data_IF_844455763535
#
_entry.id   IF_844455763535
#
_cell.length_a   1.000
_cell.length_b   1.000
_cell.length_c   1.000
_cell.angle_alpha   90.00
_cell.angle_beta   90.00
_cell.angle_gamma   90.00
#
_symmetry.space_group_name_H-M   'P 1'
#
loop_
_entity.id
_entity.type
_entity.pdbx_description
1 polymer ?
#
# COMPACT_ATOMS: atom_id res chain seq x y z
N UNK A 1 5.22 -28.46 -0.77
CA UNK A 1 4.43 -28.21 0.67
C UNK A 1 6.00 -27.77 1.11
N UNK A 2 5.82 -25.98 1.83
CA UNK A 2 6.87 -25.84 3.20
C UNK A 2 6.19 -25.66 4.52
N UNK A 3 6.86 -25.73 5.46
CA UNK A 3 6.18 -25.44 7.10
C UNK A 3 7.43 -24.06 7.18
N UNK A 4 7.23 -23.18 8.43
CA UNK A 4 8.25 -22.59 8.90
C UNK A 4 9.55 -23.24 9.30
N UNK A 5 10.58 -22.64 9.65
CA UNK A 5 11.71 -23.12 9.84
C UNK A 5 12.09 -23.57 10.75
N UNK A 6 11.16 -22.53 11.40
CA UNK A 6 11.47 -21.97 13.16
C UNK A 6 12.42 -21.01 13.22
N UNK A 7 13.32 -20.82 14.55
CA UNK A 7 14.33 -20.23 15.07
C UNK A 7 15.84 -21.20 14.13
N UNK A 8 16.40 -20.73 15.20
CA UNK A 8 18.16 -20.98 14.25
C UNK A 8 18.55 -22.26 14.11
N UNK A 9 17.44 -23.33 15.11
CA UNK A 9 17.35 -24.97 15.02
C UNK A 9 16.59 -25.45 14.00
N UNK A 10 16.03 -24.94 12.97
CA UNK A 10 15.02 -25.65 12.26
C UNK A 10 14.43 -26.96 12.48
N UNK A 11 13.97 -26.50 13.68
CA UNK A 11 12.84 -26.94 14.65
C UNK A 11 10.69 -27.09 14.37
N UNK A 12 11.19 -26.19 13.53
CA UNK A 12 9.36 -25.86 13.09
C UNK A 12 8.50 -25.28 14.14
N UNK A 13 9.19 -24.96 15.05
CA UNK A 13 8.37 -24.15 16.29
C UNK A 13 8.67 -22.70 15.66
N UNK A 14 7.65 -21.77 15.83
CA UNK A 14 7.62 -20.42 15.98
C UNK A 14 6.81 -20.30 17.26
N UNK A 15 7.12 -18.68 17.72
CA UNK A 15 6.37 -17.65 18.50
C UNK A 15 5.60 -17.23 18.21
N UNK A 16 4.11 -16.91 19.13
CA UNK A 16 3.40 -16.03 18.88
C UNK A 16 2.76 -15.02 19.65
N UNK A 17 2.28 -13.69 20.11
CA UNK A 17 2.16 -13.12 21.10
C UNK A 17 0.84 -12.19 21.05
N UNK A 18 0.04 -12.33 21.76
CA UNK A 18 -1.26 -11.59 21.85
C UNK A 18 -1.88 -11.14 23.12
N UNK A 19 -2.65 -10.37 22.91
CA UNK A 19 -3.17 -10.07 24.87
C UNK A 19 -4.62 -10.81 24.50
N UNK A 20 -5.12 -11.14 25.98
CA UNK A 20 -6.20 -11.94 26.33
C UNK A 20 -6.92 -11.19 27.31
N UNK A 21 -8.50 -10.59 27.07
CA UNK A 21 -9.09 -9.91 28.00
C UNK A 21 -9.69 -10.73 29.46
N UNK A 22 -8.53 -11.54 29.91
CA UNK A 22 -8.61 -12.13 31.27
C UNK A 22 -7.77 -11.93 32.42
N UNK A 23 -8.30 -11.65 33.76
CA UNK A 23 -7.83 -11.70 34.74
C UNK A 23 -6.67 -12.58 35.03
N UNK A 24 -5.32 -12.50 35.69
CA UNK A 24 -4.02 -12.95 35.85
C UNK A 24 -3.55 -13.16 37.50
N UNK A 25 -4.26 -13.05 38.13
CA UNK A 25 -4.32 -12.55 39.90
C UNK A 25 -3.68 -13.75 41.14
N UNK A 26 -5.17 -14.43 40.96
CA UNK A 26 -4.85 -15.71 41.83
C UNK A 26 -4.72 -16.81 40.78
N UNK A 27 -3.77 -17.61 41.82
CA UNK A 27 -4.10 -18.82 41.18
C UNK A 27 -4.85 -19.68 40.14
N UNK A 28 -5.94 -19.91 40.12
CA UNK A 28 -7.06 -20.19 39.29
C UNK A 28 -7.37 -19.22 37.99
N UNK A 29 -7.29 -18.13 38.30
CA UNK A 29 -7.52 -16.86 37.50
C UNK A 29 -6.17 -17.41 35.89
N UNK A 30 -4.96 -17.54 36.77
CA UNK A 30 -3.78 -18.17 35.69
C UNK A 30 -4.29 -19.28 35.11
N UNK A 31 -4.32 -20.18 35.92
CA UNK A 31 -4.66 -21.68 35.34
C UNK A 31 -5.82 -21.58 33.95
N UNK A 32 -6.93 -20.71 34.24
CA UNK A 32 -7.96 -20.26 33.25
C UNK A 32 -7.07 -19.87 31.86
N UNK A 33 -6.44 -18.34 32.11
CA UNK A 33 -5.95 -17.63 31.53
C UNK A 33 -4.74 -18.52 30.59
N UNK A 34 -3.68 -19.35 30.98
CA UNK A 34 -2.89 -20.18 30.50
C UNK A 34 -3.58 -20.90 29.62
N UNK A 35 -4.72 -21.21 29.84
CA UNK A 35 -5.83 -22.85 29.38
C UNK A 35 -6.20 -22.14 28.25
N UNK A 36 -6.83 -20.91 28.05
CA UNK A 36 -7.37 -20.35 27.23
C UNK A 36 -6.21 -19.86 26.28
N UNK A 37 -4.76 -19.37 26.13
CA UNK A 37 -4.11 -19.25 25.74
C UNK A 37 -3.39 -20.34 24.74
N UNK A 38 -3.38 -21.73 25.28
CA UNK A 38 -3.05 -22.94 24.65
C UNK A 38 -4.14 -23.14 24.16
N UNK A 39 -5.48 -22.94 23.82
CA UNK A 39 -6.72 -23.68 23.35
C UNK A 39 -6.69 -22.66 22.34
N UNK A 40 -6.53 -20.93 22.48
CA UNK A 40 -6.34 -20.14 21.05
C UNK A 40 -5.07 -20.55 20.25
N UNK A 41 -4.02 -20.86 20.52
CA UNK A 41 -3.32 -21.48 19.99
C UNK A 41 -3.00 -22.82 18.98
N UNK A 42 -3.69 -23.43 19.64
CA UNK A 42 -4.58 -25.07 19.04
C UNK A 42 -5.03 -24.63 18.00
N UNK A 43 -6.31 -23.50 17.73
CA UNK A 43 -7.19 -23.17 16.93
C UNK A 43 -6.33 -22.54 16.19
N UNK A 44 -5.34 -21.92 16.08
CA UNK A 44 -4.26 -21.25 15.40
C UNK A 44 -3.37 -22.24 14.34
N UNK A 45 -3.66 -23.48 14.87
CA UNK A 45 -2.92 -24.51 14.51
C UNK A 45 -1.38 -24.82 14.81
N UNK A 46 -1.40 -24.30 16.22
CA UNK A 46 0.24 -24.44 16.71
C UNK A 46 0.00 -25.91 17.29
N UNK A 47 0.14 -26.92 17.14
CA UNK A 47 0.52 -27.78 17.94
C UNK A 47 1.78 -29.24 18.16
N UNK A 48 2.24 -29.22 19.10
CA UNK A 48 2.00 -28.71 20.59
C UNK A 48 2.48 -27.56 20.90
N UNK A 49 1.77 -26.98 21.73
CA UNK A 49 1.75 -25.05 21.91
C UNK A 49 2.27 -25.47 23.29
N UNK A 50 3.35 -24.01 23.79
CA UNK A 50 3.37 -24.06 25.17
C UNK A 50 3.14 -22.63 25.91
N UNK A 51 2.93 -22.12 26.86
CA UNK A 51 2.67 -20.88 27.19
C UNK A 51 4.51 -20.52 27.95
N UNK A 52 5.26 -19.81 27.26
CA UNK A 52 6.60 -19.52 27.92
C UNK A 52 6.79 -18.18 28.65
N UNK A 53 5.21 -17.39 28.32
CA UNK A 53 5.81 -16.13 28.99
C UNK A 53 4.20 -15.49 29.40
N UNK A 54 3.64 -15.22 30.29
CA UNK A 54 2.31 -14.45 30.73
C UNK A 54 2.48 -13.24 31.88
N UNK A 55 1.77 -12.08 31.47
CA UNK A 55 2.06 -11.28 32.44
C UNK A 55 0.95 -10.39 32.43
N UNK A 56 0.14 -9.71 33.35
CA UNK A 56 -0.78 -9.31 33.63
C UNK A 56 -0.62 -7.55 33.16
N UNK A 57 -1.37 -7.29 32.38
CA UNK A 57 -1.74 -5.57 31.64
C UNK A 57 -2.85 -5.35 32.29
N UNK A 58 -2.78 -4.45 33.51
CA UNK A 58 -4.01 -3.84 34.21
C UNK A 58 -4.59 -5.01 34.95
N UNK A 59 -5.87 -4.57 35.20
CA UNK A 59 -6.86 -6.07 36.13
C UNK A 59 -7.19 -7.26 35.29
N UNK A 60 -7.51 -6.61 33.99
CA UNK A 60 -8.66 -7.60 32.99
C UNK A 60 -8.00 -8.21 31.89
N UNK A 61 -7.02 -7.37 31.69
CA UNK A 61 -6.21 -7.85 30.52
C UNK A 61 -4.65 -9.16 31.27
N UNK A 62 -4.31 -10.18 30.04
CA UNK A 62 -2.95 -10.99 30.14
C UNK A 62 -2.17 -11.27 28.75
N UNK A 63 -1.58 -10.33 28.81
CA UNK A 63 -0.25 -11.02 27.92
C UNK A 63 0.65 -12.04 28.00
N UNK A 64 0.20 -12.52 26.85
CA UNK A 64 1.03 -13.95 26.60
C UNK A 64 2.07 -13.89 25.46
N UNK A 65 3.31 -14.86 25.41
CA UNK A 65 4.09 -15.25 24.42
C UNK A 65 3.80 -16.85 24.28
N UNK A 66 3.56 -17.54 23.56
CA UNK A 66 3.66 -18.97 23.16
C UNK A 66 3.90 -19.51 21.98
N UNK A 67 5.11 -20.36 22.69
CA UNK A 67 6.07 -21.57 21.17
C UNK A 67 4.73 -22.46 20.56
N UNK A 68 5.19 -22.99 19.72
CA UNK A 68 4.63 -23.89 18.90
C UNK A 68 4.90 -24.00 17.68
N UNK A 69 5.02 -25.21 17.36
CA UNK A 69 4.78 -26.19 15.87
C UNK A 69 3.57 -25.96 15.03
N UNK A 70 3.81 -25.35 13.99
CA UNK A 70 2.49 -25.67 13.17
C UNK A 70 2.30 -26.76 12.29
N UNK A 71 0.99 -26.61 12.28
CA UNK A 71 0.75 -28.59 11.82
C UNK A 71 0.25 -28.13 10.78
N UNK A 72 -0.29 -27.03 9.89
CA UNK A 72 -0.05 -26.71 8.64
C UNK A 72 1.00 -27.03 7.72
N UNK A 73 0.83 -27.41 6.71
CA UNK A 73 1.48 -27.25 5.91
C UNK A 73 1.07 -25.75 3.96
N UNK A 74 2.22 -25.29 3.83
CA UNK A 74 1.72 -24.67 2.68
C UNK A 74 2.00 -24.82 1.47
N UNK A 75 1.28 -25.46 0.53
CA UNK A 75 1.92 -25.69 -1.49
C UNK A 75 1.91 -24.45 -1.91
N UNK A 76 3.50 -24.49 -2.49
CA UNK A 76 3.80 -23.16 -3.19
C UNK A 76 3.01 -23.67 -4.25
N UNK A 77 2.92 -24.61 -5.23
CA UNK A 77 1.94 -24.85 -6.34
C UNK A 77 0.48 -24.47 -6.22
N UNK A 78 0.13 -24.34 -5.09
CA UNK A 78 -1.73 -23.78 -5.07
C UNK A 78 -1.35 -22.20 -4.29
N UNK A 79 -0.40 -21.41 -4.38
CA UNK A 79 -0.07 -20.17 -3.88
C UNK A 79 -0.45 -19.02 -5.36
N UNK A 80 -1.76 -19.10 -4.84
CA UNK A 80 -2.11 -17.73 -6.05
C UNK A 80 -1.10 -16.14 -5.25
N UNK A 81 -0.68 -16.01 -6.76
CA UNK A 81 -0.04 -14.31 -6.90
C UNK A 81 -1.01 -13.69 -7.58
N UNK A 82 -1.35 -12.62 -7.60
CA UNK A 82 -1.79 -11.29 -8.09
C UNK A 82 -0.90 -11.02 -8.91
N UNK A 83 -1.06 -11.43 -9.83
CA UNK A 83 -0.14 -10.94 -11.11
C UNK A 83 -0.28 -9.17 -11.51
N UNK A 84 1.12 -8.34 -11.59
CA UNK A 84 1.27 -7.24 -11.22
C UNK A 84 0.07 -6.77 -12.48
N UNK A 85 -0.62 -5.58 -12.58
CA UNK A 85 -1.64 -5.22 -14.02
C UNK A 85 -0.33 -4.36 -14.65
N UNK A 86 0.45 -4.10 -14.64
CA UNK A 86 2.09 -3.96 -15.33
C UNK A 86 3.20 -3.75 -14.49
N UNK A 87 4.04 -4.03 -15.50
CA UNK A 87 5.49 -4.27 -15.45
C UNK A 87 5.78 -2.84 -14.14
N UNK A 88 6.98 -3.41 -13.11
CA UNK A 88 7.53 -3.04 -12.43
C UNK A 88 9.41 -2.62 -13.23
N UNK A 89 8.98 -0.82 -13.37
CA UNK A 89 10.25 -0.34 -14.57
C UNK A 89 11.45 0.26 -13.59
N UNK A 90 12.74 0.11 -13.62
CA UNK A 90 13.65 0.72 -13.07
C UNK A 90 13.32 2.24 -13.64
N UNK A 91 13.52 3.16 -12.87
CA UNK A 91 14.00 4.51 -12.85
C UNK A 91 14.34 4.87 -14.28
N UNK A 92 15.41 4.43 -14.78
CA UNK A 92 15.90 4.94 -16.23
C UNK A 92 15.12 4.54 -17.39
N UNK A 93 14.09 3.22 -17.12
CA UNK A 93 13.12 2.54 -18.11
C UNK A 93 11.77 3.64 -17.92
N UNK A 94 11.51 4.61 -16.78
CA UNK A 94 10.21 4.93 -16.63
C UNK A 94 10.92 6.39 -17.44
N UNK A 95 12.27 6.61 -17.22
CA UNK A 95 12.54 8.28 -18.05
C UNK A 95 12.70 8.03 -19.10
N UNK A 96 12.97 6.83 -20.16
CA UNK A 96 13.22 6.81 -21.62
C UNK A 96 11.79 6.80 -22.07
N UNK A 97 10.78 6.03 -21.37
CA UNK A 97 9.67 5.91 -22.14
C UNK A 97 8.75 7.26 -22.09
N UNK A 98 8.80 7.77 -21.24
CA UNK A 98 8.23 9.07 -20.73
C UNK A 98 9.06 10.02 -22.17
N UNK A 99 10.14 10.28 -22.16
CA UNK A 99 11.11 10.92 -22.98
C UNK A 99 10.57 10.55 -24.76
N UNK A 100 10.65 9.18 -24.72
CA UNK A 100 10.11 8.59 -25.91
C UNK A 100 8.62 9.04 -26.61
N UNK A 101 7.54 8.82 -25.35
CA UNK A 101 6.19 8.79 -26.05
C UNK A 101 5.86 10.47 -25.99
N UNK A 102 6.22 10.96 -25.02
CA UNK A 102 5.77 12.42 -24.82
C UNK A 102 6.71 13.60 -25.22
N UNK A 103 7.77 13.21 -25.13
CA UNK A 103 8.76 14.23 -25.55
C UNK A 103 9.02 15.52 -25.08
N UNK A 104 8.81 15.86 -23.60
CA UNK A 104 8.44 16.58 -22.59
C UNK A 104 8.34 15.82 -21.11
N UNK A 105 8.46 16.34 -19.93
CA UNK A 105 8.22 15.87 -18.95
C UNK A 105 6.87 15.57 -18.84
N UNK A 106 6.89 14.68 -17.77
CA UNK A 106 5.41 14.47 -17.26
C UNK A 106 5.48 14.98 -15.99
N UNK A 107 4.25 16.29 -15.72
CA UNK A 107 3.50 16.99 -15.17
C UNK A 107 2.56 15.84 -13.81
N UNK A 108 3.50 15.96 -12.72
CA UNK A 108 2.32 15.67 -11.75
C UNK A 108 2.13 16.54 -10.51
N UNK A 109 0.98 16.76 -10.24
CA UNK A 109 0.18 17.43 -8.92
C UNK A 109 0.43 16.52 -7.83
N UNK A 110 0.45 16.95 -6.75
CA UNK A 110 0.38 15.82 -5.39
C UNK A 110 -0.44 16.92 -4.38
N UNK A 111 -0.94 16.43 -3.55
CA UNK A 111 -1.66 16.90 -2.27
C UNK A 111 -2.02 15.97 -1.47
N UNK A 112 -2.25 16.27 0.21
CA UNK A 112 -3.96 15.99 0.91
C UNK A 112 -4.67 17.05 0.77
N UNK A 113 -6.34 16.35 0.45
CA UNK A 113 -6.93 17.40 0.40
C UNK A 113 -8.53 16.90 1.75
N UNK A 114 -8.93 18.82 1.58
CA UNK A 114 -9.84 18.53 2.84
C UNK A 114 -9.24 18.93 4.11
N UNK A 115 -9.28 18.40 5.09
CA UNK A 115 -9.08 18.69 6.35
C UNK A 115 -7.64 17.58 6.35
N UNK A 116 -7.38 17.17 5.85
CA UNK A 116 -6.16 16.13 6.16
C UNK A 116 -4.84 16.52 6.05
N UNK A 117 -4.45 16.86 7.41
CA UNK A 117 -2.64 17.25 7.15
C UNK A 117 -1.84 16.82 7.09
N UNK A 118 -1.96 15.30 6.84
CA UNK A 118 -1.00 13.88 7.06
C UNK A 118 -0.20 14.20 5.82
N UNK A 119 0.74 14.64 5.76
CA UNK A 119 2.05 14.45 4.01
C UNK A 119 2.95 13.37 4.36
N UNK A 120 3.06 13.01 5.55
CA UNK A 120 3.74 11.46 4.77
C UNK A 120 3.82 10.20 4.20
N UNK A 121 2.14 10.43 3.89
CA UNK A 121 1.86 9.41 2.88
C UNK A 121 2.30 10.00 1.27
N UNK A 122 2.40 11.17 1.48
CA UNK A 122 1.84 11.90 -0.28
C UNK A 122 3.81 12.23 -0.41
N UNK A 123 4.10 12.90 0.69
CA UNK A 123 5.62 12.98 0.62
C UNK A 123 6.80 11.59 0.51
N UNK A 124 6.04 10.74 0.95
CA UNK A 124 6.83 9.39 0.68
C UNK A 124 6.73 8.95 -0.80
N UNK A 125 6.11 9.18 -1.13
CA UNK A 125 5.68 9.05 -3.09
C UNK A 125 6.24 10.22 -3.92
N UNK A 126 6.44 11.45 -3.71
CA UNK A 126 7.01 12.55 -4.35
C UNK A 126 8.42 13.12 -4.19
N UNK A 127 8.63 12.99 -2.54
CA UNK A 127 9.96 13.66 -2.07
C UNK A 127 11.04 12.58 -3.30
N UNK A 128 11.88 13.49 -3.20
CA UNK A 128 13.38 12.76 -3.45
C UNK A 128 14.11 11.51 -3.11
N UNK A 129 13.95 11.73 -1.66
CA UNK A 129 14.17 11.20 -0.50
C UNK A 129 13.43 9.63 -1.05
N UNK A 130 12.13 9.21 -1.30
CA UNK A 130 11.28 8.49 -1.15
C UNK A 130 11.25 7.54 0.27
N UNK A 131 10.79 6.10 -0.30
CA UNK A 131 10.51 5.32 0.88
C UNK A 131 10.58 4.22 0.66
N UNK A 132 11.02 3.04 1.56
CA UNK A 132 11.30 2.11 1.61
C UNK A 132 12.30 1.73 0.75
N UNK A 133 13.18 2.37 0.40
CA UNK A 133 14.62 1.99 0.09
C UNK A 133 14.90 2.56 -1.62
N UNK A 134 13.01 2.75 -2.13
CA UNK A 134 12.92 4.04 -3.12
C UNK A 134 13.29 5.12 -3.38
N UNK A 135 13.62 5.88 -4.68
CA UNK A 135 13.18 7.35 -4.52
C UNK A 135 11.81 8.12 -5.05
N UNK A 136 11.77 8.83 -4.44
CA UNK A 136 10.57 9.71 -4.89
C UNK A 136 9.96 9.96 -6.01
N UNK A 137 9.30 10.55 -6.91
CA UNK A 137 8.81 11.24 -7.97
C UNK A 137 9.85 11.69 -8.28
N UNK A 138 10.17 12.88 -7.74
CA UNK A 138 11.15 14.20 -7.73
C UNK A 138 12.34 13.54 -8.33
N UNK A 139 13.12 12.47 -8.26
CA UNK A 139 14.27 11.56 -8.76
C UNK A 139 14.17 11.34 -9.93
N UNK A 140 13.26 11.65 -10.65
CA UNK A 140 12.67 10.90 -12.06
C UNK A 140 12.99 12.05 -12.84
N UNK A 141 14.18 11.98 -13.84
CA UNK A 141 14.60 13.23 -14.59
C UNK A 141 13.38 13.87 -15.67
N UNK A 142 12.38 12.11 -15.98
CA UNK A 142 11.47 13.13 -17.26
C UNK A 142 10.13 13.35 -16.25
N UNK A 143 10.38 13.73 -14.92
CA UNK A 143 8.92 13.57 -14.37
C UNK A 143 9.05 15.00 -13.22
N UNK A 144 8.15 16.06 -13.64
CA UNK A 144 7.92 16.92 -12.67
C UNK A 144 6.99 16.98 -11.87
N UNK A 145 7.40 17.02 -10.55
CA UNK A 145 6.58 17.35 -9.58
C UNK A 145 6.06 18.36 -8.64
N UNK A 146 4.73 19.04 -8.19
CA UNK A 146 4.37 20.22 -7.67
C UNK A 146 3.81 19.61 -6.79
N UNK A 147 4.14 19.69 -5.42
CA UNK A 147 3.98 19.35 -4.49
C UNK A 147 3.17 20.37 -3.65
N UNK A 148 1.73 20.48 -3.58
CA UNK A 148 0.83 21.46 -2.79
C UNK A 148 0.68 21.32 -1.21
N UNK A 149 1.48 20.24 -0.73
CA UNK A 149 1.15 20.68 0.91
C UNK A 149 -0.09 19.88 1.23
N UNK A 150 -0.43 20.50 2.33
CA UNK A 150 -1.90 19.52 2.81
C UNK A 150 -3.12 20.85 2.96
N UNK A 151 -4.33 20.12 3.29
CA UNK A 151 -5.61 20.76 3.14
C UNK A 151 -5.53 21.73 2.07
N UNK A 152 -5.49 21.19 0.92
CA UNK A 152 -5.64 22.03 -0.22
C UNK A 152 -7.08 21.91 -0.49
N UNK A 153 -7.80 22.89 -0.80
CA UNK A 153 -9.15 22.63 -1.21
C UNK A 153 -9.40 21.88 -2.99
N UNK A 154 -10.50 21.43 -3.28
CA UNK A 154 -10.51 20.23 -4.47
C UNK A 154 -10.42 21.79 -5.34
N UNK A 155 -11.11 23.15 -5.42
CA UNK A 155 -10.77 24.01 -6.85
C UNK A 155 -9.45 24.29 -6.63
N UNK A 156 -8.44 25.01 -5.40
CA UNK A 156 -7.22 25.20 -5.51
C UNK A 156 -6.57 24.03 -6.31
N UNK A 157 -6.86 22.56 -5.87
CA UNK A 157 -6.30 21.91 -6.84
C UNK A 157 -5.96 21.46 -7.94
N UNK A 158 -7.52 21.72 -8.43
CA UNK A 158 -8.13 21.58 -9.81
C UNK A 158 -7.35 23.26 -10.73
N UNK A 159 -7.54 24.46 -10.35
CA UNK A 159 -6.69 25.08 -10.35
C UNK A 159 -5.27 25.26 -10.66
N UNK A 160 -4.92 24.56 -9.84
CA UNK A 160 -3.28 24.40 -9.94
C UNK A 160 -3.06 22.96 -11.13
N UNK A 161 -3.66 21.86 -11.21
CA UNK A 161 -3.69 20.69 -12.42
C UNK A 161 -3.77 21.67 -13.71
N UNK A 162 -4.90 22.54 -13.37
CA UNK A 162 -4.84 23.37 -14.67
C UNK A 162 -3.44 24.20 -15.27
N UNK A 163 -3.39 25.24 -14.77
CA UNK A 163 -1.98 25.93 -14.76
C UNK A 163 -0.89 25.34 -15.18
N UNK A 164 -0.73 24.13 -14.26
CA UNK A 164 0.72 23.35 -14.47
C UNK A 164 0.56 22.59 -15.66
N UNK A 165 -0.70 22.45 -16.42
CA UNK A 165 -0.74 21.74 -17.69
C UNK A 165 -0.51 20.22 -16.95
N UNK A 166 -1.36 19.35 -15.85
CA UNK A 166 -0.64 18.32 -15.16
C UNK A 166 -1.49 17.11 -15.76
N UNK A 167 -0.89 16.15 -15.89
CA UNK A 167 -0.83 14.58 -16.82
C UNK A 167 -1.52 13.94 -15.70
N UNK A 168 -1.09 13.87 -14.10
CA UNK A 168 -1.56 13.17 -13.03
C UNK A 168 -1.97 14.04 -12.16
N UNK A 169 -2.40 13.55 -10.96
CA UNK A 169 -2.84 14.65 -9.91
C UNK A 169 -2.66 13.10 -8.84
N UNK A 170 -2.22 13.21 -7.76
CA UNK A 170 -1.91 12.09 -6.86
C UNK A 170 -2.43 12.78 -5.18
N UNK A 171 -3.29 12.14 -4.65
CA UNK A 171 -4.01 12.84 -3.33
C UNK A 171 -3.63 11.18 -2.50
N UNK A 172 -3.14 12.12 -1.37
CA UNK A 172 -3.26 10.93 -0.09
C UNK A 172 -4.30 11.05 0.70
N UNK A 173 -4.61 10.65 1.40
CA UNK A 173 -5.76 10.72 2.29
C UNK A 173 -5.93 9.70 3.83
N UNK A 174 -5.65 9.90 4.50
CA UNK A 174 -5.20 9.61 5.61
C UNK A 174 -6.45 9.34 6.81
N UNK A 175 -7.47 10.75 6.60
CA UNK A 175 -8.35 10.95 7.61
C UNK A 175 -9.66 10.30 6.70
N UNK A 176 -10.22 9.05 8.08
CA UNK A 176 -11.41 8.55 7.88
C UNK A 176 -12.45 8.59 8.44
N UNK A 177 -12.33 10.04 9.43
CA UNK A 177 -14.01 9.89 10.40
C UNK A 177 -14.94 10.05 9.86
N UNK A 178 -15.89 9.56 9.69
CA UNK A 178 -17.46 9.75 8.88
C UNK A 178 -16.89 10.01 7.69
N UNK A 179 -16.62 8.54 7.06
CA UNK A 179 -16.00 8.71 5.66
C UNK A 179 -15.55 9.39 4.62
N UNK A 180 -14.99 10.14 4.95
CA UNK A 180 -14.13 12.13 4.82
C UNK A 180 -12.98 11.52 3.62
N UNK A 181 -12.54 10.29 3.73
CA UNK A 181 -11.97 10.23 2.63
C UNK A 181 -12.77 9.75 1.37
N UNK A 182 -13.63 9.24 1.53
CA UNK A 182 -15.18 8.49 0.58
C UNK A 182 -15.28 9.79 -0.43
N UNK A 183 -15.83 10.77 0.84
CA UNK A 183 -16.50 12.01 0.09
C UNK A 183 -15.47 13.05 -0.45
N UNK A 184 -14.56 13.36 -0.05
CA UNK A 184 -13.28 13.95 -0.68
C UNK A 184 -13.09 13.73 -1.36
N UNK A 185 -12.95 12.69 -1.92
CA UNK A 185 -12.29 11.73 -3.09
C UNK A 185 -14.01 12.29 -4.46
N UNK A 186 -14.68 11.59 -4.13
CA UNK A 186 -15.73 12.05 -5.02
C UNK A 186 -15.91 13.49 -5.06
N UNK A 187 -15.69 14.17 -4.25
CA UNK A 187 -15.89 15.84 -4.64
C UNK A 187 -14.99 16.53 -5.42
N UNK A 188 -13.74 15.69 -5.06
CA UNK A 188 -12.30 15.50 -6.47
C UNK A 188 -12.90 15.34 -7.66
N UNK A 189 -12.75 13.82 -7.61
CA UNK A 189 -13.41 13.80 -9.49
C UNK A 189 -14.58 14.01 -10.15
N UNK A 190 -15.48 14.49 -9.22
CA UNK A 190 -16.73 15.46 -10.16
C UNK A 190 -15.75 16.94 -9.99
N UNK A 191 -14.75 17.79 -9.33
CA UNK A 191 -14.64 18.56 -9.52
C UNK A 191 -13.56 18.63 -10.92
N UNK A 192 -13.05 17.63 -11.21
CA UNK A 192 -11.93 17.60 -12.31
C UNK A 192 -12.67 17.03 -13.63
N UNK A 193 -13.75 16.71 -13.11
CA UNK A 193 -14.72 15.85 -14.34
C UNK A 193 -15.35 17.29 -14.71
N UNK A 194 -15.98 18.52 -14.22
CA UNK A 194 -16.62 19.49 -14.47
C UNK A 194 -15.75 20.51 -15.29
N UNK A 195 -14.61 20.22 -14.92
CA UNK A 195 -13.52 21.51 -15.03
C UNK A 195 -13.06 21.30 -16.33
N UNK A 196 -12.70 19.46 -16.77
CA UNK A 196 -11.64 19.24 -17.29
C UNK A 196 -12.72 18.20 -18.97
N UNK A 197 -13.91 17.67 -18.36
CA UNK A 197 -14.46 16.24 -18.84
C UNK A 197 -13.60 15.68 -19.42
N UNK A 198 -13.61 15.37 -20.61
CA UNK A 198 -12.64 14.03 -20.91
C UNK A 198 -11.11 13.94 -20.92
N UNK A 199 -10.63 15.83 -21.04
CA UNK A 199 -9.42 15.89 -20.79
C UNK A 199 -8.87 15.86 -19.86
N UNK A 200 -9.40 15.07 -18.01
CA UNK A 200 -9.10 15.48 -17.39
C UNK A 200 -7.83 14.95 -16.81
N UNK A 201 -7.02 15.23 -16.57
CA UNK A 201 -5.44 13.89 -15.62
C UNK A 201 -6.11 13.26 -14.99
N UNK A 202 -5.21 12.11 -15.26
CA UNK A 202 -5.08 10.92 -14.40
C UNK A 202 -5.32 11.75 -12.65
N UNK A 203 -6.42 10.92 -12.51
CA UNK A 203 -6.65 10.55 -10.73
C UNK A 203 -6.19 9.64 -9.66
N UNK A 204 -5.19 9.74 -9.09
CA UNK A 204 -4.70 9.01 -8.35
C UNK A 204 -5.12 9.21 -6.59
N UNK A 205 -5.44 8.17 -6.34
CA UNK A 205 -5.96 7.93 -4.58
C UNK A 205 -5.06 6.90 -4.16
N UNK A 206 -4.22 7.74 -3.16
CA UNK A 206 -3.57 7.13 -1.71
C UNK A 206 -3.88 6.85 -0.11
N UNK A 207 -3.59 5.56 0.31
CA UNK A 207 -4.34 5.19 1.79
C UNK A 207 -4.20 4.29 2.30
N UNK A 208 -4.27 4.19 3.69
CA UNK A 208 -4.14 2.85 4.18
C UNK A 208 -5.62 2.43 4.16
N UNK A 209 -6.58 2.83 3.86
CA UNK A 209 -8.02 3.02 4.38
C UNK A 209 -8.79 2.39 2.91
N UNK A 210 -8.39 2.89 1.64
CA UNK A 210 -8.83 2.69 0.80
C UNK A 210 -8.29 1.26 0.32
N UNK A 211 -9.82 0.44 -0.71
CA UNK A 211 -9.66 -0.36 -1.32
C UNK A 211 -9.41 -0.14 -2.70
N UNK A 212 -8.65 -0.80 -3.34
CA UNK A 212 -8.38 -1.16 -4.84
C UNK A 212 -9.72 -0.89 -5.70
N UNK A 213 -10.66 -1.82 -5.36
CA UNK A 213 -11.65 -2.48 -5.97
C UNK A 213 -12.86 -0.96 -5.63
N UNK A 214 -12.47 0.16 -5.24
CA UNK A 214 -13.66 0.95 -5.31
C UNK A 214 -13.21 2.06 -6.14
N UNK A 215 -11.86 1.54 -6.73
CA UNK A 215 -11.65 3.16 -8.32
C UNK A 215 -13.07 3.66 -9.18
N UNK A 216 -13.64 2.61 -9.24
CA UNK A 216 -14.91 2.85 -10.41
C UNK A 216 -15.81 3.96 -9.47
N UNK A 217 -16.16 3.36 -7.87
CA UNK A 217 -17.35 4.06 -7.36
C UNK A 217 -16.74 5.37 -7.00
N UNK A 218 -15.71 5.67 -6.48
CA UNK A 218 -14.71 6.73 -6.54
C UNK A 218 -14.77 7.69 -7.49
N UNK A 219 -14.29 7.39 -9.11
CA UNK A 219 -14.78 7.95 -10.06
C UNK A 219 -13.01 8.36 -9.89
N UNK A 220 -12.12 7.57 -10.14
CA UNK A 220 -10.86 8.19 -9.79
C UNK A 220 -10.17 7.07 -11.02
N UNK A 221 -8.65 6.91 -11.67
CA UNK A 221 -8.41 6.45 -12.60
C UNK A 221 -7.43 5.15 -11.52
N UNK A 222 -6.99 5.46 -10.63
CA UNK A 222 -6.26 4.19 -9.78
C UNK A 222 -6.04 4.67 -8.50
N UNK A 223 -6.10 3.68 -7.23
CA UNK A 223 -6.18 3.75 -5.81
C UNK A 223 -5.22 2.76 -5.47
N UNK A 224 -4.09 3.31 -4.85
CA UNK A 224 -2.93 2.39 -4.44
C UNK A 224 -3.06 2.56 -2.69
N UNK A 225 -3.13 1.15 -2.42
CA UNK A 225 -3.30 0.79 -1.19
C UNK A 225 -1.52 0.60 -0.47
N UNK A 226 -1.85 0.05 0.92
CA UNK A 226 -0.66 -0.13 1.58
C UNK A 226 0.48 -0.61 1.16
N UNK A 227 1.50 -0.68 1.19
CA UNK A 227 2.96 -1.02 0.73
C UNK A 227 3.69 -1.01 -0.69
N UNK A 228 2.51 -0.01 -1.06
CA UNK A 228 2.89 0.85 -2.58
C UNK A 228 4.28 1.95 -2.04
N UNK A 229 5.25 1.54 -3.39
CA UNK A 229 6.63 2.73 -3.45
C UNK A 229 5.99 3.35 -4.61
N UNK A 230 7.47 4.70 -4.32
CA UNK A 230 7.19 5.41 -5.74
C UNK A 230 7.60 4.98 -6.44
N UNK A 231 8.17 3.73 -6.72
CA UNK A 231 8.53 2.83 -8.10
C UNK A 231 7.10 2.52 -8.63
N UNK A 232 6.52 1.49 -7.63
CA UNK A 232 5.37 1.67 -8.24
C UNK A 232 4.09 2.44 -9.41
N UNK A 233 4.18 3.88 -8.25
CA UNK A 233 3.67 4.66 -9.09
C UNK A 233 4.04 5.24 -10.35
N UNK A 234 5.22 5.27 -10.03
CA UNK A 234 6.12 5.92 -11.39
C UNK A 234 5.86 5.03 -12.73
N UNK A 235 6.33 3.37 -12.07
CA UNK A 235 5.89 2.57 -13.47
C UNK A 235 4.95 2.59 -13.90
N UNK A 236 3.27 2.54 -12.85
CA UNK A 236 2.49 2.99 -13.30
C UNK A 236 1.90 4.26 -13.84
N UNK A 237 2.44 5.62 -13.90
CA UNK A 237 2.70 6.65 -14.59
C UNK A 237 2.94 6.13 -16.40
N UNK A 238 3.80 5.44 -15.98
CA UNK A 238 4.59 5.68 -17.38
C UNK A 238 4.03 4.34 -18.16
N UNK A 239 3.33 3.60 -17.80
CA UNK A 239 2.54 2.34 -18.33
C UNK A 239 1.27 2.99 -19.30
N UNK A 240 0.53 4.03 -18.43
CA UNK A 240 -0.32 4.61 -18.89
C UNK A 240 -0.48 5.71 -19.41
N UNK A 241 0.49 6.38 -19.21
CA UNK A 241 0.56 8.53 -20.11
C UNK A 241 1.81 8.09 -20.87
N UNK A 242 2.87 6.78 -20.77
CA UNK A 242 3.91 6.54 -21.93
C UNK A 242 4.05 5.20 -22.05
N UNK A 243 2.66 4.43 -23.00
CA UNK A 243 2.46 3.00 -23.12
C UNK A 243 3.59 3.27 -24.19
N UNK A 244 4.80 2.00 -24.12
CA UNK A 244 5.99 1.74 -25.34
C UNK A 244 5.47 1.60 -26.61
N UNK A 245 6.46 1.63 -27.66
CA UNK A 245 6.13 1.34 -29.25
C UNK A 245 6.03 -0.11 -29.01
N UNK A 246 5.30 -0.68 -29.53
CA UNK A 246 5.22 -2.45 -29.59
C UNK A 246 6.33 -2.89 -30.40
N UNK A 247 7.58 -2.53 -30.77
CA UNK A 247 8.55 -3.13 -30.66
C UNK A 247 8.91 -3.79 -29.42
N UNK A 248 8.65 -3.60 -28.09
CA UNK A 248 9.27 -3.68 -26.91
C UNK A 248 8.46 -5.39 -27.12
N UNK A 249 7.01 -5.85 -27.20
CA UNK A 249 6.72 -6.93 -26.84
C UNK A 249 7.08 -8.18 -28.18
N UNK A 250 8.68 -8.01 -29.20
CA UNK A 250 8.87 -8.92 -29.96
C UNK A 250 10.00 -9.73 -29.65
N UNK A 251 10.23 -9.11 -28.65
CA UNK A 251 11.68 -10.18 -28.17
C UNK A 251 12.03 -11.04 -27.17
N UNK A 252 10.51 -11.15 -26.71
CA UNK A 252 9.75 -12.72 -25.74
C UNK A 252 9.72 -13.60 -26.32
N UNK A 253 9.63 -13.83 -27.59
CA UNK A 253 9.06 -14.79 -28.24
C UNK A 253 10.10 -16.14 -29.29
N UNK A 254 11.27 -15.31 -29.18
CA UNK A 254 12.51 -16.03 -30.02
C UNK A 254 13.68 -17.16 -29.17
N UNK A 255 13.21 -16.94 -27.81
CA UNK A 255 14.00 -17.99 -27.08
C UNK A 255 13.77 -19.47 -26.63
N UNK A 256 12.57 -19.71 -27.50
CA UNK A 256 12.57 -21.18 -27.13
C UNK A 256 12.46 -22.04 -28.99
N UNK A 257 13.34 -22.61 -29.42
CA UNK A 257 13.91 -23.47 -30.19
C UNK A 257 14.68 -24.40 -29.75
#
# INVERSE_FOLDING_TARGET
MIRPYGDTTGDGRVQVSFTLPVPFGSETERAVAEGAALQLAGKMGLDPAMVVHAKAVGSQFTFFIVYGRVAHLVDLAAVQITEREFPELAAAEVNMRIRASLGRKLVVVGATIGTDAHTVGIDAILNVKGHAGEKGLEYYREIRVVNMGTQVSVPDLVARAAAEHADAVLVSQVVTQRDAHITNTREMAEGFSAAFGSARPLLIVGGPRFDPGMTGDLGVDRIFGRGTTPRDVASYLAHVLAPGTPADEADETQDVA
#
